data_IF_694720473120
#
_entry.id   IF_694720473120
#
_cell.length_a   1.000
_cell.length_b   1.000
_cell.length_c   1.000
_cell.angle_alpha   90.00
_cell.angle_beta   90.00
_cell.angle_gamma   90.00
#
_symmetry.space_group_name_H-M   'P 1'
#
loop_
_entity.id
_entity.type
_entity.pdbx_description
1 polymer ?
#
# COMPACT_ATOMS: atom_id res chain seq x y z
N UNK A 1 -15.06 -7.36 -13.37
CA UNK A 1 -13.83 -7.55 -13.77
C UNK A 1 -13.35 -6.29 -12.32
N UNK A 2 -12.16 -7.12 -11.37
CA UNK A 2 -12.07 -5.58 -10.54
C UNK A 2 -10.88 -4.67 -10.66
N UNK A 3 -11.29 -3.21 -10.58
CA UNK A 3 -11.03 -2.46 -11.46
C UNK A 3 -9.23 -2.13 -10.98
N UNK A 4 -8.38 -2.51 -12.02
CA UNK A 4 -6.68 -2.27 -11.43
C UNK A 4 -6.69 -1.59 -10.70
N UNK A 5 -5.83 -0.98 -9.30
CA UNK A 5 -5.07 -0.14 -8.85
C UNK A 5 -3.86 -0.27 -8.51
N UNK A 6 -3.00 0.93 -8.61
CA UNK A 6 -1.52 1.03 -8.06
C UNK A 6 -1.44 1.88 -6.83
N UNK A 7 -0.09 1.00 -6.07
CA UNK A 7 0.20 1.12 -4.25
C UNK A 7 1.97 1.40 -5.18
N UNK A 8 2.23 2.29 -3.74
CA UNK A 8 3.72 2.41 -4.04
C UNK A 8 3.95 2.04 -2.36
N UNK A 9 5.27 1.44 -2.22
CA UNK A 9 5.46 1.08 -0.90
C UNK A 9 7.05 1.62 -0.19
N UNK A 10 7.48 1.91 0.61
CA UNK A 10 8.66 2.46 1.03
C UNK A 10 9.39 2.11 2.18
N UNK A 11 10.46 2.29 2.43
CA UNK A 11 10.98 1.86 3.58
C UNK A 11 11.18 3.39 4.72
N UNK A 12 10.76 2.87 5.71
CA UNK A 12 10.78 4.25 6.80
C UNK A 12 11.76 4.56 7.12
N UNK A 13 12.97 5.19 6.59
CA UNK A 13 13.90 5.40 6.86
C UNK A 13 13.81 7.36 7.49
N UNK A 14 14.62 7.97 8.48
CA UNK A 14 14.72 9.41 8.43
C UNK A 14 15.06 10.06 7.45
N UNK A 15 14.63 11.50 6.85
CA UNK A 15 13.10 12.02 7.77
C UNK A 15 11.86 11.84 7.48
N UNK A 16 10.75 11.60 8.15
CA UNK A 16 9.59 11.26 8.13
C UNK A 16 8.70 11.94 7.38
N UNK A 17 9.32 13.48 7.16
CA UNK A 17 9.18 14.03 5.83
C UNK A 17 8.78 13.78 4.78
N UNK A 18 9.91 12.37 4.18
CA UNK A 18 9.93 12.32 3.41
C UNK A 18 8.88 11.14 2.73
N UNK A 19 8.51 10.54 3.68
CA UNK A 19 7.59 9.47 3.07
C UNK A 19 6.16 10.56 2.83
N UNK A 20 5.63 11.61 4.03
CA UNK A 20 4.71 12.30 3.64
C UNK A 20 4.70 12.99 2.00
N UNK A 21 5.88 13.30 1.90
CA UNK A 21 6.04 14.33 0.49
C UNK A 21 5.89 12.78 -0.92
N UNK A 22 6.56 12.18 -0.21
CA UNK A 22 6.32 10.82 -1.47
C UNK A 22 4.87 10.33 -1.67
N UNK A 23 4.15 10.59 -0.57
CA UNK A 23 2.85 10.18 -0.53
C UNK A 23 1.93 11.27 -0.99
N UNK A 24 1.99 12.49 -0.72
CA UNK A 24 1.39 13.40 -1.39
C UNK A 24 1.38 13.34 -3.39
N UNK A 25 2.72 12.84 -3.56
CA UNK A 25 3.30 12.91 -5.04
C UNK A 25 2.25 11.76 -5.89
N UNK A 26 2.63 10.63 -4.86
CA UNK A 26 1.51 9.08 -5.07
C UNK A 26 0.52 9.67 -5.94
N UNK A 27 -0.30 10.32 -4.31
CA UNK A 27 -1.84 10.46 -4.70
C UNK A 27 -1.97 11.77 -5.80
N UNK A 28 -1.11 12.39 -6.31
CA UNK A 28 -1.04 13.36 -7.04
C UNK A 28 -1.04 12.78 -8.49
N UNK A 29 -0.57 11.61 -8.91
CA UNK A 29 -0.20 10.38 -10.25
C UNK A 29 -1.04 9.66 -9.84
N UNK A 30 -2.28 9.57 -9.35
CA UNK A 30 -3.21 8.29 -9.43
C UNK A 30 -3.12 7.19 -8.67
N UNK A 31 -2.32 6.99 -7.65
CA UNK A 31 -1.71 6.06 -7.08
C UNK A 31 -2.99 5.94 -6.03
N UNK A 32 -3.62 4.44 -5.83
CA UNK A 32 -4.80 4.52 -4.72
C UNK A 32 -4.07 3.98 -3.17
N UNK A 33 -3.12 2.90 -3.81
CA UNK A 33 -2.34 3.02 -1.95
C UNK A 33 -1.14 3.44 -1.70
N UNK A 34 -0.53 3.24 -0.75
CA UNK A 34 0.77 3.72 -0.06
C UNK A 34 0.91 2.82 1.29
N UNK A 35 2.29 2.67 1.28
CA UNK A 35 2.92 1.50 1.84
C UNK A 35 3.88 1.98 2.65
N UNK A 36 4.30 1.32 4.25
CA UNK A 36 5.21 1.26 4.87
C UNK A 36 5.77 -0.13 5.30
N UNK A 37 6.98 -0.38 5.36
CA UNK A 37 7.68 -1.07 6.25
C UNK A 37 7.90 -1.27 7.94
N UNK A 38 7.00 -2.10 8.76
CA UNK A 38 7.13 -2.30 9.69
C UNK A 38 8.09 -3.16 10.50
N UNK A 39 9.28 -2.34 10.50
CA UNK A 39 10.32 -3.43 11.82
C UNK A 39 11.34 -2.47 12.45
N UNK A 40 10.69 -1.93 13.81
CA UNK A 40 11.20 -0.96 14.22
C UNK A 40 12.73 -1.14 14.75
N UNK A 41 13.67 -2.09 14.59
CA UNK A 41 14.98 -2.13 14.79
C UNK A 41 15.52 -1.31 13.35
N UNK A 42 15.19 -1.67 12.50
CA UNK A 42 15.47 -1.27 10.85
C UNK A 42 15.34 -0.16 10.49
N UNK A 43 13.95 0.32 11.37
CA UNK A 43 12.53 1.77 10.62
C UNK A 43 12.52 2.36 11.67
N UNK A 44 12.15 3.22 10.98
CA UNK A 44 11.47 4.51 11.73
C UNK A 44 9.86 3.61 12.17
N UNK A 45 9.20 3.83 13.28
CA UNK A 45 7.73 3.78 13.90
C UNK A 45 6.77 4.17 12.64
N UNK A 46 5.80 2.97 12.15
CA UNK A 46 5.03 3.57 11.08
C UNK A 46 3.87 4.47 11.17
N UNK A 47 3.71 3.87 12.51
CA UNK A 47 2.18 5.19 12.82
C UNK A 47 1.71 6.19 13.18
N UNK A 48 2.89 7.15 13.62
CA UNK A 48 3.17 8.22 13.45
C UNK A 48 3.28 8.83 12.80
N UNK A 49 3.76 8.00 11.40
CA UNK A 49 4.20 8.71 9.85
C UNK A 49 2.93 8.71 9.30
N UNK A 50 1.95 7.56 9.56
CA UNK A 50 0.79 7.13 8.97
C UNK A 50 0.00 8.62 9.44
N UNK A 51 -0.07 8.81 10.40
CA UNK A 51 -0.94 9.82 11.18
C UNK A 51 -0.10 11.11 9.85
N UNK A 52 0.64 11.65 9.75
CA UNK A 52 1.47 12.56 9.05
C UNK A 52 0.69 12.17 7.96
N UNK A 53 0.94 11.07 6.97
CA UNK A 53 0.52 10.85 5.80
C UNK A 53 -1.00 11.01 5.33
N UNK A 54 -1.75 10.47 6.58
CA UNK A 54 -3.60 10.78 6.62
C UNK A 54 -3.76 12.20 6.63
N UNK A 55 -2.74 12.67 7.30
CA UNK A 55 -3.77 14.12 7.22
C UNK A 55 -3.02 14.65 6.53
N UNK A 56 -2.14 14.64 5.44
CA UNK A 56 -1.29 14.95 4.53
C UNK A 56 -2.10 15.40 2.68
N UNK A 57 -3.01 14.24 2.77
CA UNK A 57 -3.53 13.48 1.70
C UNK A 57 -5.26 13.40 1.77
N UNK A 58 -5.84 12.87 1.03
CA UNK A 58 -7.40 12.82 0.84
C UNK A 58 -7.88 11.92 0.50
N UNK A 59 -7.85 11.25 -0.47
CA UNK A 59 -8.25 9.41 -0.94
C UNK A 59 -7.08 8.43 -1.05
N UNK A 60 -6.13 8.70 -0.94
CA UNK A 60 -5.01 7.48 -0.99
C UNK A 60 -4.94 6.55 -0.12
N UNK A 61 -5.08 5.00 -0.12
CA UNK A 61 -5.47 4.41 1.25
C UNK A 61 -3.78 4.29 1.74
N UNK A 62 -3.62 4.12 3.17
CA UNK A 62 -2.52 4.30 3.73
C UNK A 62 -2.11 2.87 4.57
N UNK A 63 -1.67 1.53 4.91
CA UNK A 63 -0.90 0.92 5.74
C UNK A 63 0.19 0.70 5.86
N UNK A 64 0.70 -0.33 7.03
CA UNK A 64 1.95 -1.44 6.68
C UNK A 64 1.73 -2.36 5.85
N UNK A 65 2.57 -2.63 5.05
CA UNK A 65 3.09 -3.88 4.32
C UNK A 65 4.47 -4.40 4.31
N UNK A 66 4.96 -5.24 5.55
CA UNK A 66 3.39 -5.38 6.41
C UNK A 66 4.07 -5.33 8.10
N UNK A 67 3.04 -5.15 9.00
CA UNK A 67 2.91 -5.52 10.20
C UNK A 67 3.05 -6.59 11.02
N UNK A 68 2.76 -6.79 11.94
CA UNK A 68 3.20 -8.52 12.44
C UNK A 68 2.40 -8.35 13.97
N UNK A 69 2.15 -9.43 14.22
CA UNK A 69 1.22 -10.15 15.87
C UNK A 69 2.60 -10.12 17.05
N UNK A 70 3.88 -10.21 16.33
CA UNK A 70 4.50 -10.76 17.23
C UNK A 70 5.18 -9.32 17.99
N UNK A 71 5.44 -8.08 17.48
CA UNK A 71 5.75 -6.76 18.25
C UNK A 71 4.40 -5.91 18.79
N UNK A 72 3.43 -5.72 18.24
CA UNK A 72 2.61 -5.19 19.15
C UNK A 72 1.04 -6.38 19.38
N UNK A 73 0.33 -6.00 20.70
CA UNK A 73 -0.81 -7.08 20.86
C UNK A 73 -1.89 -6.77 19.70
N UNK A 74 -2.77 -7.63 19.61
CA UNK A 74 -4.39 -7.50 18.53
C UNK A 74 -4.62 -6.33 19.08
N UNK A 75 -5.15 -6.29 20.44
CA UNK A 75 -6.03 -4.64 21.04
C UNK A 75 -5.36 -3.43 20.76
N UNK A 76 -4.05 -3.42 20.59
CA UNK A 76 -3.17 -2.09 20.58
C UNK A 76 -3.26 -2.04 19.21
N UNK A 77 -3.14 -3.17 18.43
CA UNK A 77 -3.26 -2.80 16.68
C UNK A 77 -4.70 -2.46 16.23
N UNK A 78 -5.36 -2.90 16.29
CA UNK A 78 -6.90 -2.44 16.35
C UNK A 78 -7.28 -1.04 17.13
N UNK A 79 -6.51 -0.87 18.17
CA UNK A 79 -7.16 0.48 18.62
C UNK A 79 -6.12 1.60 17.62
N UNK A 80 -5.25 1.34 17.45
CA UNK A 80 -4.40 2.74 16.62
C UNK A 80 -4.72 2.39 15.15
N UNK A 81 -5.09 1.43 14.28
CA UNK A 81 -5.69 1.11 13.15
C UNK A 81 -7.06 1.84 13.14
N UNK A 82 -8.08 1.98 14.00
CA UNK A 82 -9.30 1.95 14.45
C UNK A 82 -8.89 4.14 14.51
N UNK A 83 -8.08 4.42 15.38
CA UNK A 83 -7.58 5.71 15.47
C UNK A 83 -7.41 6.39 14.27
N UNK A 84 -6.65 6.09 13.52
CA UNK A 84 -6.01 5.86 12.51
C UNK A 84 -6.88 6.15 11.14
N UNK A 85 -7.70 5.65 11.21
CA UNK A 85 -9.24 5.09 10.13
C UNK A 85 -10.41 6.55 10.68
N UNK A 86 -10.56 6.84 11.79
CA UNK A 86 -11.09 8.05 12.04
C UNK A 86 -10.45 9.53 11.45
N UNK A 87 -9.10 9.55 11.75
CA UNK A 87 -8.22 10.31 11.30
C UNK A 87 -8.22 10.56 9.67
N UNK A 88 -8.09 9.59 9.21
CA UNK A 88 -8.08 9.61 7.63
C UNK A 88 -9.75 9.47 6.82
N UNK A 89 -10.64 9.47 7.62
CA UNK A 89 -11.63 9.36 7.31
C UNK A 89 -12.08 7.86 6.12
N UNK A 90 -11.70 6.81 6.64
CA UNK A 90 -12.25 5.27 6.61
C UNK A 90 -11.02 4.47 5.41
N UNK A 91 -9.92 5.32 4.77
CA UNK A 91 -8.19 4.97 4.40
C UNK A 91 -7.67 4.16 4.98
N UNK A 92 -7.55 3.50 5.89
CA UNK A 92 -6.55 2.61 6.41
C UNK A 92 -6.20 1.66 5.42
N UNK A 93 -5.58 0.34 5.65
CA UNK A 93 -5.51 -0.73 5.19
C UNK A 93 -4.75 -1.87 6.43
N UNK A 94 -5.02 -2.70 6.86
CA UNK A 94 -3.85 -3.27 7.72
C UNK A 94 -3.00 -4.81 6.72
N UNK A 95 -1.95 -4.60 5.85
CA UNK A 95 -0.74 -5.62 5.30
C UNK A 95 -0.38 -5.72 6.93
N UNK A 96 -0.44 -7.58 7.09
CA UNK A 96 -0.15 -8.60 8.18
C UNK A 96 0.45 -9.83 7.53
N UNK A 97 1.73 -10.01 8.38
CA UNK A 97 2.53 -11.15 8.37
C UNK A 97 2.98 -11.46 9.57
N UNK A 98 3.72 -12.64 9.28
CA UNK A 98 4.54 -13.35 10.52
C UNK A 98 5.54 -12.66 11.44
N UNK A 99 5.87 -11.55 10.96
CA UNK A 99 7.27 -10.70 11.01
C UNK A 99 8.17 -11.30 11.36
N UNK A 100 8.81 -10.92 10.37
CA UNK A 100 10.36 -11.69 9.80
C UNK A 100 11.45 -11.10 10.49
N UNK A 101 11.39 -9.84 9.45
CA UNK A 101 12.78 -9.42 9.82
C UNK A 101 12.69 -8.65 11.53
N UNK A 102 11.81 -8.45 11.53
CA UNK A 102 11.24 -7.71 12.86
C UNK A 102 11.37 -8.83 13.96
N UNK A 103 11.07 -9.85 13.73
CA UNK A 103 11.77 -11.22 14.94
C UNK A 103 13.40 -11.22 14.70
N UNK A 104 13.77 -11.79 13.64
CA UNK A 104 14.95 -12.06 13.57
C UNK A 104 15.94 -11.29 13.33
N UNK A 105 16.10 -10.05 13.20
CA UNK A 105 16.71 -9.16 13.76
C UNK A 105 17.28 -8.67 15.44
N UNK A 106 16.00 -9.71 16.33
CA UNK A 106 15.92 -9.85 17.68
C UNK A 106 16.63 -11.20 18.08
N UNK A 107 16.89 -12.16 17.13
CA UNK A 107 17.22 -13.34 17.35
C UNK A 107 16.01 -14.02 17.72
N UNK A 108 14.86 -13.66 17.29
CA UNK A 108 13.43 -14.50 17.69
C UNK A 108 12.80 -14.92 16.26
N UNK A 109 12.30 -15.86 16.66
CA UNK A 109 11.25 -16.84 15.53
C UNK A 109 9.86 -15.69 15.08
N UNK A 110 9.84 -15.85 13.40
CA UNK A 110 8.12 -15.56 13.72
C UNK A 110 6.55 -16.46 14.01
N UNK A 111 5.91 -15.80 14.37
CA UNK A 111 4.89 -16.37 14.95
C UNK A 111 4.07 -17.46 14.04
N UNK A 112 3.35 -18.23 14.55
CA UNK A 112 2.62 -19.11 13.76
C UNK A 112 1.37 -18.39 12.98
N UNK A 113 1.29 -19.12 11.98
CA UNK A 113 0.45 -18.98 10.78
C UNK A 113 -0.90 -18.51 11.53
N UNK A 114 -1.42 -20.05 12.30
CA UNK A 114 -2.41 -19.78 13.25
C UNK A 114 -2.90 -18.49 14.14
N UNK A 115 -1.48 -18.39 14.86
CA UNK A 115 -1.80 -16.99 15.62
C UNK A 115 -1.99 -15.74 14.42
N UNK A 116 -1.40 -15.96 13.63
CA UNK A 116 -1.18 -14.48 12.41
C UNK A 116 -2.50 -14.61 11.85
N UNK A 117 -3.46 -15.71 12.03
CA UNK A 117 -5.07 -16.01 11.68
C UNK A 117 -5.69 -15.58 13.04
N UNK A 118 -5.64 -15.63 14.16
CA UNK A 118 -6.65 -15.51 14.98
C UNK A 118 -6.00 -14.59 15.12
N UNK A 119 -5.00 -13.07 15.39
CA UNK A 119 -5.14 -12.10 15.78
C UNK A 119 -5.56 -11.14 14.03
N UNK A 120 -5.63 -11.66 13.23
CA UNK A 120 -6.68 -11.12 12.33
C UNK A 120 -7.89 -11.12 12.63
N UNK A 121 -8.65 -11.98 12.72
CA UNK A 121 -9.97 -12.07 13.22
C UNK A 121 -10.25 -11.21 14.60
N UNK A 122 -9.55 -11.14 15.38
CA UNK A 122 -9.33 -10.22 17.12
C UNK A 122 -9.23 -8.36 16.10
N UNK A 123 -8.38 -8.06 15.42
CA UNK A 123 -7.94 -6.61 14.80
C UNK A 123 -9.06 -6.49 14.28
N UNK A 124 -9.63 -7.01 13.26
CA UNK A 124 -10.96 -6.76 12.53
C UNK A 124 -11.94 -6.33 13.31
N UNK A 125 -12.55 -7.26 13.96
CA UNK A 125 -13.61 -6.78 15.07
C UNK A 125 -13.20 -6.14 15.77
N UNK A 126 -12.67 -5.87 16.59
CA UNK A 126 -12.00 -4.77 17.52
C UNK A 126 -11.42 -2.98 16.35
N UNK A 127 -11.26 -3.07 15.42
CA UNK A 127 -11.26 -2.02 15.15
C UNK A 127 -12.23 -1.48 14.23
N UNK A 128 -13.46 -2.41 14.02
CA UNK A 128 -14.80 -2.52 13.66
C UNK A 128 -15.41 -1.64 14.86
N UNK A 129 -15.04 -1.70 16.24
CA UNK A 129 -15.99 -1.63 16.93
C UNK A 129 -16.90 -2.74 17.67
N UNK A 130 -16.55 -3.71 17.11
CA UNK A 130 -17.88 -5.12 17.18
C UNK A 130 -16.86 -6.07 18.08
N UNK A 131 -17.53 -6.93 18.87
CA UNK A 131 -17.13 -7.66 20.22
C UNK A 131 -15.85 -8.80 19.62
N UNK A 132 -15.18 -8.99 20.15
CA UNK A 132 -14.04 -10.03 19.99
C UNK A 132 -13.65 -10.78 21.16
N UNK A 133 -13.50 -12.14 21.42
CA UNK A 133 -12.65 -12.70 22.05
C UNK A 133 -11.43 -12.57 22.34
N UNK A 134 -10.70 -12.14 23.61
CA UNK A 134 -9.14 -11.83 23.30
C UNK A 134 -9.08 -12.62 25.57
N UNK A 135 -8.08 -14.15 25.11
CA UNK A 135 -7.76 -14.41 26.07
C UNK A 135 -9.14 -14.96 26.91
N UNK A 136 -9.89 -15.76 26.29
CA UNK A 136 -11.25 -15.71 27.17
C UNK A 136 -12.51 -14.77 27.83
N UNK A 137 -12.01 -13.11 27.19
CA UNK A 137 -13.31 -12.24 27.47
C UNK A 137 -13.75 -11.47 26.08
N UNK A 138 -14.71 -11.02 26.51
CA UNK A 138 -15.29 -10.67 25.55
C UNK A 138 -14.83 -8.66 25.77
N UNK A 139 -14.31 -8.74 24.78
CA UNK A 139 -13.46 -7.18 24.35
C UNK A 139 -13.97 -6.53 23.68
N UNK A 140 -14.72 -5.59 23.52
CA UNK A 140 -15.35 -4.02 22.53
C UNK A 140 -14.45 -2.93 22.35
N UNK A 141 -13.73 -2.71 21.60
CA UNK A 141 -13.42 -1.00 21.33
C UNK A 141 -14.63 -0.11 21.30
N UNK A 142 -15.06 0.66 22.45
CA UNK A 142 -16.28 1.06 22.29
C UNK A 142 -16.48 2.65 21.34
N UNK A 143 -15.26 3.27 20.96
CA UNK A 143 -15.65 4.00 20.06
C UNK A 143 -14.99 4.10 18.85
N UNK A 144 -14.73 2.90 18.39
CA UNK A 144 -14.31 2.31 17.19
C UNK A 144 -15.25 1.98 15.78
N UNK A 145 -15.14 2.32 14.99
CA UNK A 145 -16.37 2.04 13.93
C UNK A 145 -15.69 2.34 12.41
N UNK A 146 -16.47 1.76 11.35
CA UNK A 146 -16.23 1.62 10.13
C UNK A 146 -15.21 0.13 10.01
N UNK A 147 -15.36 0.33 8.64
CA UNK A 147 -14.05 -1.42 9.00
C UNK A 147 -12.80 -1.20 8.36
N UNK A 148 -12.12 -2.21 8.59
CA UNK A 148 -10.76 -2.11 8.49
C UNK A 148 -9.99 -3.50 7.36
N UNK A 149 -10.13 -3.15 6.53
CA UNK A 149 -9.42 -3.92 5.28
C UNK A 149 -8.15 -4.85 5.82
N UNK A 150 -7.90 -6.22 6.06
CA UNK A 150 -6.93 -7.05 6.37
C UNK A 150 -6.31 -7.64 5.33
N UNK A 151 -4.95 -7.06 4.89
CA UNK A 151 -4.25 -8.07 3.64
C UNK A 151 -3.50 -8.60 4.01
N UNK A 152 -3.09 -9.99 3.90
CA UNK A 152 -2.41 -10.97 4.35
C UNK A 152 -1.09 -11.11 3.25
N UNK A 153 0.34 -11.30 3.78
CA UNK A 153 1.06 -11.72 3.14
C UNK A 153 1.76 -12.74 3.25
N UNK A 154 2.02 -13.65 1.98
CA UNK A 154 2.99 -15.10 2.46
C UNK A 154 3.09 -15.38 1.01
N UNK A 155 4.02 -16.52 1.17
CA UNK A 155 4.14 -17.75 0.21
C UNK A 155 3.80 -18.87 0.33
N UNK A 156 3.91 -19.62 1.52
CA UNK A 156 3.83 -21.10 2.03
C UNK A 156 2.21 -21.15 1.58
N UNK A 157 2.17 -22.53 1.18
CA UNK A 157 0.29 -22.92 0.99
C UNK A 157 -0.32 -22.85 2.72
N UNK A 158 0.19 -22.63 3.69
CA UNK A 158 -0.27 -22.86 4.95
C UNK A 158 -1.07 -21.16 4.95
N UNK A 159 0.36 -20.53 4.98
CA UNK A 159 -0.58 -18.82 5.01
C UNK A 159 -1.13 -18.32 3.74
N UNK A 160 -0.93 -19.36 3.12
CA UNK A 160 -2.02 -18.48 1.51
C UNK A 160 -3.48 -19.51 2.02
N UNK A 161 -3.59 -20.24 2.07
CA UNK A 161 -5.05 -20.65 2.61
C UNK A 161 -5.54 -19.69 4.31
N UNK A 162 -4.70 -19.51 5.21
CA UNK A 162 -4.90 -18.74 6.13
C UNK A 162 -5.52 -16.92 5.25
N UNK A 163 -4.65 -16.79 4.34
CA UNK A 163 -5.14 -15.58 3.57
C UNK A 163 -6.71 -15.71 3.40
N UNK A 164 -6.67 -16.82 2.29
CA UNK A 164 -8.24 -17.10 1.73
C UNK A 164 -8.91 -17.16 3.02
N UNK A 165 -9.08 -17.25 3.83
CA UNK A 165 -10.01 -17.75 5.00
C UNK A 165 -10.27 -16.87 5.91
N UNK A 166 -9.60 -15.54 5.83
CA UNK A 166 -9.66 -14.73 7.04
C UNK A 166 -9.45 -12.79 6.20
N UNK A 167 -8.62 -12.84 4.93
CA UNK A 167 -8.20 -11.74 4.28
C UNK A 167 -8.73 -11.04 3.05
N UNK A 168 -8.66 -9.53 3.28
CA UNK A 168 -9.53 -8.95 2.07
C UNK A 168 -8.53 -8.92 1.03
N UNK A 169 -6.93 -9.21 1.13
CA UNK A 169 -6.71 -8.72 0.30
C UNK A 169 -4.99 -10.04 0.27
N UNK A 170 -4.57 -10.47 -0.37
CA UNK A 170 -3.31 -11.49 -0.37
C UNK A 170 -2.30 -10.17 -1.41
N UNK A 171 -0.55 -10.56 -0.20
CA UNK A 171 0.41 -9.88 -0.21
C UNK A 171 1.49 -11.03 -0.97
N UNK A 172 1.41 -10.88 -2.41
CA UNK A 172 2.86 -11.56 -2.73
C UNK A 172 3.77 -11.05 -3.47
N UNK A 173 5.16 -11.00 -2.60
CA UNK A 173 6.28 -10.58 -2.98
C UNK A 173 7.62 -10.69 -4.53
N UNK A 174 6.12 -11.09 -5.68
CA UNK A 174 7.35 -10.97 -6.76
C UNK A 174 6.33 -10.44 -7.85
N UNK A 175 7.00 -10.45 -8.81
CA UNK A 175 6.32 -10.08 -10.33
C UNK A 175 6.07 -11.44 -11.32
N UNK A 176 6.23 -12.85 -10.73
CA UNK A 176 6.33 -14.04 -11.65
C UNK A 176 4.91 -14.56 -11.50
N UNK A 177 4.18 -14.39 -13.20
CA UNK A 177 3.16 -14.58 -13.68
C UNK A 177 2.77 -16.27 -13.09
N UNK A 178 3.21 -17.49 -12.81
CA UNK A 178 3.24 -18.82 -12.57
C UNK A 178 3.36 -18.71 -11.36
N UNK A 179 4.22 -18.08 -10.63
CA UNK A 179 4.30 -18.64 -8.92
C UNK A 179 3.17 -18.07 -8.26
N UNK A 180 2.53 -16.46 -8.77
CA UNK A 180 1.57 -15.87 -8.14
C UNK A 180 0.25 -17.36 -8.48
N UNK A 181 -0.06 -17.40 -9.83
CA UNK A 181 -1.10 -18.89 -10.02
C UNK A 181 -1.18 -19.71 -9.48
N UNK A 182 -0.18 -19.90 -8.88
CA UNK A 182 0.37 -21.19 -8.05
C UNK A 182 -0.18 -20.81 -6.43
N UNK A 183 0.51 -19.62 -6.08
CA UNK A 183 -0.58 -18.76 -5.04
C UNK A 183 -1.53 -18.95 -4.88
N UNK A 184 -2.30 -18.58 -6.02
CA UNK A 184 -3.60 -18.12 -5.52
C UNK A 184 -4.67 -19.47 -5.62
N UNK A 185 -3.99 -20.61 -6.27
CA UNK A 185 -4.74 -22.02 -5.96
C UNK A 185 -4.82 -22.02 -4.16
N UNK A 186 -3.89 -21.63 -3.53
CA UNK A 186 -3.87 -22.19 -1.89
C UNK A 186 -4.80 -20.89 -1.54
N UNK A 187 -4.92 -19.67 -2.01
CA UNK A 187 -5.64 -18.96 -1.43
C UNK A 187 -7.29 -19.21 -1.91
N UNK A 188 -7.84 -19.56 -3.20
CA UNK A 188 -9.08 -20.22 -3.21
C UNK A 188 -9.37 -21.85 -2.87
N UNK A 189 -8.54 -22.16 -2.07
CA UNK A 189 -8.82 -23.42 -1.38
C UNK A 189 -9.02 -22.70 -0.11
N UNK A 190 -8.68 -21.81 0.37
CA UNK A 190 -8.51 -21.32 1.63
C UNK A 190 -10.07 -20.25 1.69
N UNK A 191 -10.21 -19.48 0.53
CA UNK A 191 -11.42 -19.10 0.46
C UNK A 191 -13.11 -20.19 0.30
N UNK A 192 -12.38 -21.00 0.04
CA UNK A 192 -13.54 -22.09 -0.17
C UNK A 192 -14.12 -23.08 1.06
N UNK A 193 -12.88 -23.02 1.74
CA UNK A 193 -13.05 -23.90 3.56
C UNK A 193 -13.42 -22.69 4.42
N UNK A 194 -13.46 -21.21 3.76
CA UNK A 194 -14.40 -20.13 4.45
C UNK A 194 -16.21 -20.06 4.54
N UNK A 195 -16.29 -20.49 3.25
CA UNK A 195 -17.35 -20.20 2.81
C UNK A 195 -17.40 -18.83 1.96
N UNK A 196 -15.91 -18.30 1.67
CA UNK A 196 -16.33 -17.14 0.94
C UNK A 196 -15.71 -17.02 -0.28
N UNK A 197 -16.65 -15.96 -1.21
CA UNK A 197 -16.03 -15.51 -2.44
C UNK A 197 -14.48 -15.05 -2.73
N UNK A 198 -13.94 -16.28 -3.39
CA UNK A 198 -12.46 -15.81 -3.91
C UNK A 198 -12.32 -14.35 -4.76
N UNK A 199 -13.13 -14.03 -5.68
CA UNK A 199 -13.38 -12.55 -6.31
C UNK A 199 -13.12 -11.71 -5.69
N UNK A 200 -13.80 -11.83 -4.16
CA UNK A 200 -13.81 -10.66 -3.55
C UNK A 200 -12.21 -10.49 -2.40
N UNK A 201 -11.07 -11.15 -2.76
CA UNK A 201 -9.77 -10.97 -2.07
C UNK A 201 -9.18 -10.91 -3.25
N UNK A 202 -8.47 -9.03 -2.92
CA UNK A 202 -7.42 -8.37 -3.54
C UNK A 202 -6.56 -9.08 -4.01
N UNK A 203 -5.53 -9.25 -5.46
CA UNK A 203 -4.61 -9.84 -5.03
C UNK A 203 -3.32 -8.93 -5.30
N UNK A 204 -2.44 -8.36 -4.35
CA UNK A 204 -0.78 -7.26 -4.77
C UNK A 204 -0.01 -7.99 -5.19
N UNK A 205 0.37 -8.31 -6.38
CA UNK A 205 1.52 -8.51 -6.41
C UNK A 205 2.90 -6.94 -6.17
N UNK A 206 3.71 -7.67 -5.19
CA UNK A 206 4.12 -6.15 -4.23
C UNK A 206 5.55 -6.28 -4.79
N UNK A 207 6.24 -5.81 -6.52
CA UNK A 207 7.42 -6.05 -6.80
C UNK A 207 8.10 -4.82 -6.73
N UNK A 208 9.49 -4.74 -6.94
CA UNK A 208 9.93 -3.60 -7.37
C UNK A 208 9.80 -3.44 -8.79
N UNK A 209 9.93 -2.03 -8.98
CA UNK A 209 9.18 -1.46 -10.15
C UNK A 209 10.91 -0.38 -10.62
N UNK A 210 11.38 -0.59 -11.69
CA UNK A 210 12.50 0.16 -12.04
C UNK A 210 12.36 0.30 -13.38
N UNK A 211 12.39 1.85 -13.78
CA UNK A 211 12.44 1.93 -15.31
C UNK A 211 13.40 2.78 -16.00
N UNK A 212 14.13 1.72 -17.27
CA UNK A 212 14.96 2.67 -17.75
C UNK A 212 15.40 2.26 -18.90
N UNK A 213 16.32 2.59 -19.87
CA UNK A 213 16.58 2.08 -21.21
C UNK A 213 17.65 1.12 -21.09
N UNK A 214 18.46 1.25 -20.18
CA UNK A 214 19.26 0.23 -19.74
C UNK A 214 19.16 -0.57 -18.94
N UNK A 215 19.15 -2.11 -19.43
CA UNK A 215 18.75 -2.92 -18.52
C UNK A 215 20.05 -3.27 -17.15
N UNK A 216 21.01 -3.18 -17.72
CA UNK A 216 21.97 -3.42 -16.57
C UNK A 216 22.05 -3.09 -15.31
N UNK A 217 21.57 -1.32 -15.52
CA UNK A 217 21.36 -0.52 -14.71
C UNK A 217 20.60 -0.45 -13.80
N UNK A 218 19.21 -1.23 -14.50
CA UNK A 218 18.02 -1.15 -13.93
C UNK A 218 18.15 -2.28 -13.28
N UNK A 219 18.56 -3.77 -13.51
CA UNK A 219 18.88 -5.17 -12.60
C UNK A 219 19.37 -4.81 -11.58
N UNK A 220 20.49 -3.94 -11.34
CA UNK A 220 21.26 -3.30 -10.15
C UNK A 220 20.37 -2.62 -9.33
N UNK A 221 19.66 -1.66 -9.15
CA UNK A 221 18.67 -0.89 -8.76
C UNK A 221 17.86 -2.49 -8.02
N UNK A 222 17.41 -3.11 -8.35
CA UNK A 222 16.63 -4.27 -7.62
C UNK A 222 16.85 -5.65 -7.36
N UNK A 223 18.33 -6.10 -7.73
CA UNK A 223 19.20 -7.40 -7.14
C UNK A 223 19.25 -7.96 -6.23
N UNK A 224 18.68 -6.64 -5.16
CA UNK A 224 18.73 -7.16 -3.70
C UNK A 224 16.85 -7.55 -3.09
N UNK A 225 16.08 -7.60 -4.27
CA UNK A 225 14.75 -7.87 -3.91
C UNK A 225 14.53 -9.37 -4.52
N UNK A 226 15.23 -10.48 -5.33
CA UNK A 226 15.19 -11.48 -4.93
C UNK A 226 16.29 -12.33 -3.94
N UNK A 227 17.25 -11.46 -3.52
CA UNK A 227 17.68 -11.87 -2.47
C UNK A 227 17.13 -11.82 -1.09
N UNK A 228 16.18 -11.08 -0.74
CA UNK A 228 15.45 -10.94 0.28
C UNK A 228 14.42 -11.99 0.03
N UNK A 229 13.56 -11.99 -1.41
CA UNK A 229 12.59 -13.02 -1.42
C UNK A 229 13.08 -14.53 -1.16
N UNK A 230 14.15 -15.31 -1.21
CA UNK A 230 14.94 -16.49 -1.33
C UNK A 230 14.75 -16.64 -0.19
N UNK A 231 14.90 -15.57 0.83
CA UNK A 231 14.88 -16.11 2.12
C UNK A 231 13.50 -16.38 2.58
N UNK A 232 12.64 -16.43 2.79
CA UNK A 232 11.19 -16.87 2.60
C UNK A 232 11.16 -18.16 2.07
N UNK A 233 11.84 -18.33 0.79
CA UNK A 233 12.01 -19.60 0.46
C UNK A 233 12.60 -20.74 0.45
N UNK A 234 13.79 -20.40 1.42
CA UNK A 234 14.34 -21.36 1.85
C UNK A 234 13.87 -21.44 3.64
N UNK A 235 12.93 -20.63 4.20
CA UNK A 235 12.44 -21.30 5.07
C UNK A 235 11.40 -21.91 4.70
N UNK A 236 10.77 -22.16 3.15
CA UNK A 236 9.78 -23.05 2.43
C UNK A 236 10.36 -24.71 1.99
N UNK A 237 11.42 -25.10 2.00
CA UNK A 237 12.57 -25.52 1.31
C UNK A 237 12.56 -26.33 2.57
N UNK A 238 12.76 -25.51 3.82
CA UNK A 238 13.09 -26.46 5.18
C UNK A 238 11.64 -26.92 5.85
N UNK A 239 10.40 -27.03 4.94
CA UNK A 239 8.83 -27.35 5.70
C UNK A 239 8.32 -28.06 4.78
N UNK A 240 8.49 -27.99 3.28
CA UNK A 240 7.83 -28.45 2.23
C UNK A 240 8.65 -29.33 1.12
N UNK A 241 8.37 -30.46 0.79
CA UNK A 241 8.98 -31.14 -0.16
C UNK A 241 9.56 -30.05 -1.43
N UNK A 242 10.63 -30.30 -2.22
CA UNK A 242 11.12 -29.47 -3.11
C UNK A 242 10.61 -30.05 -4.86
N UNK A 243 10.00 -31.08 -4.60
CA UNK A 243 8.83 -31.26 -5.42
C UNK A 243 7.41 -30.21 -5.57
N UNK A 244 6.88 -30.11 -4.46
CA UNK A 244 5.93 -29.61 -4.23
C UNK A 244 5.96 -27.95 -4.50
N UNK A 245 7.13 -27.29 -4.46
CA UNK A 245 7.54 -26.01 -4.88
C UNK A 245 7.76 -25.70 -5.91
N UNK A 246 7.17 -24.57 -6.96
CA UNK A 246 7.73 -24.33 -8.05
C UNK A 246 8.57 -24.11 -8.16
N UNK A 247 9.52 -24.96 -9.42
CA UNK A 247 11.10 -24.27 -9.41
C UNK A 247 11.84 -23.72 -9.70
N UNK A 248 10.79 -22.30 -10.09
CA UNK A 248 10.94 -21.10 -10.59
C UNK A 248 11.11 -20.01 -9.17
N UNK A 249 10.60 -20.85 -8.03
CA UNK A 249 10.92 -20.38 -6.38
C UNK A 249 12.29 -20.54 -5.88
N UNK A 250 12.41 -21.90 -6.33
CA UNK A 250 14.01 -22.93 -5.34
C UNK A 250 15.10 -22.93 -6.33
N UNK A 251 14.99 -22.76 -7.33
CA UNK A 251 16.25 -23.59 -8.39
C UNK A 251 17.24 -22.76 -8.31
N UNK A 252 17.52 -21.48 -8.44
CA UNK A 252 18.13 -20.35 -7.85
C UNK A 252 19.07 -20.14 -6.61
N UNK A 253 18.22 -20.88 -5.45
CA UNK A 253 18.62 -20.69 -4.15
C UNK A 253 20.28 -21.35 -3.90
N UNK A 254 20.18 -22.71 -5.18
CA UNK A 254 21.15 -23.91 -5.10
C UNK A 254 22.66 -22.98 -4.95
N UNK A 255 22.93 -21.65 -5.06
CA UNK A 255 24.23 -20.62 -5.05
C UNK A 255 24.44 -19.69 -3.83
N UNK A 256 23.13 -19.84 -3.29
CA UNK A 256 22.55 -18.79 -2.17
C UNK A 256 23.98 -18.95 -0.99
N UNK A 257 24.86 -18.27 -0.49
CA UNK A 257 25.72 -17.72 1.07
C UNK A 257 24.77 -17.32 2.22
N UNK A 258 25.47 -16.76 3.11
CA UNK A 258 24.65 -15.80 4.47
C UNK A 258 24.31 -15.07 4.00
N UNK A 259 22.98 -14.68 4.73
CA UNK A 259 21.94 -13.97 4.01
C UNK A 259 22.33 -12.62 5.62
N UNK A 260 22.74 -11.51 6.10
CA UNK A 260 22.60 -10.71 7.28
C UNK A 260 20.94 -9.54 6.91
N UNK A 261 20.59 -9.48 8.16
CA UNK A 261 19.03 -8.73 8.39
C UNK A 261 19.35 -7.45 8.72
N UNK A 262 20.47 -7.23 8.83
CA UNK A 262 20.70 -5.73 9.04
C UNK A 262 20.45 -4.47 7.96
N UNK A 263 21.09 -5.17 6.70
CA UNK A 263 21.10 -5.00 5.01
C UNK A 263 19.89 -5.57 4.53
N UNK A 264 19.06 -5.87 5.46
CA UNK A 264 17.39 -6.63 4.54
C UNK A 264 16.74 -4.99 4.07
N UNK A 265 16.19 -5.67 2.46
CA UNK A 265 15.80 -4.25 1.76
C UNK A 265 16.59 -3.63 1.11
N UNK A 266 17.57 -3.21 1.70
CA UNK A 266 18.94 -1.81 0.70
C UNK A 266 19.69 -2.53 -0.18
N UNK A 267 19.07 -1.44 -1.22
CA UNK A 267 20.57 -1.46 -2.60
C UNK A 267 22.01 -1.62 -1.88
N UNK A 268 22.59 -2.51 -2.54
CA UNK A 268 24.13 -2.93 -2.54
C UNK A 268 24.46 -3.84 -1.62
N UNK A 269 23.45 -4.55 -0.84
CA UNK A 269 23.66 -5.55 0.17
C UNK A 269 25.08 -6.45 -0.36
N UNK A 270 25.58 -6.77 0.32
CA UNK A 270 27.11 -7.74 -0.19
C UNK A 270 26.33 -9.37 -0.42
N UNK A 271 24.93 -9.49 0.01
CA UNK A 271 24.48 -10.63 -0.02
C UNK A 271 23.62 -11.12 -1.01
N UNK A 272 23.53 -9.79 -2.00
CA UNK A 272 23.09 -9.99 -3.31
C UNK A 272 23.01 -10.67 -4.29
N UNK A 273 24.47 -10.91 -4.55
CA UNK A 273 25.39 -10.83 -6.30
C UNK A 273 25.21 -12.38 -6.24
N UNK A 274 24.68 -12.99 -5.44
CA UNK A 274 24.32 -14.51 -5.76
C UNK A 274 23.49 -14.60 -6.97
N UNK A 275 22.05 -13.94 -7.11
CA UNK A 275 21.05 -13.78 -7.89
C UNK A 275 21.17 -13.65 -9.00
N UNK A 276 21.26 -14.43 -10.01
CA UNK A 276 20.93 -14.46 -11.65
C UNK A 276 20.17 -13.54 -12.49
N UNK A 277 20.73 -13.24 -13.26
CA UNK A 277 20.03 -11.79 -13.50
C UNK A 277 18.22 -12.25 -14.45
N UNK A 278 18.24 -13.61 -14.96
CA UNK A 278 16.42 -14.47 -15.17
C UNK A 278 16.05 -14.19 -14.02
N UNK A 279 16.45 -14.58 -12.66
CA UNK A 279 15.81 -13.97 -11.66
C UNK A 279 15.20 -12.73 -11.35
N UNK A 280 15.94 -11.93 -11.55
CA UNK A 280 15.52 -10.44 -11.42
C UNK A 280 14.51 -10.18 -12.65
N UNK A 281 14.96 -10.31 -13.64
CA UNK A 281 13.49 -10.00 -14.71
C UNK A 281 12.25 -10.75 -14.70
N UNK A 282 12.19 -11.86 -13.99
CA UNK A 282 11.05 -12.49 -13.64
C UNK A 282 10.61 -11.91 -12.29
N UNK A 283 11.16 -11.61 -11.47
CA UNK A 283 10.80 -11.47 -10.18
C UNK A 283 10.22 -10.08 -9.48
N UNK A 284 10.72 -8.79 -10.93
CA UNK A 284 10.83 -7.46 -10.74
C UNK A 284 9.79 -7.11 -12.12
N UNK A 285 9.90 -5.42 -12.32
CA UNK A 285 9.27 -5.06 -13.20
C UNK A 285 9.79 -3.82 -13.55
N UNK A 286 11.08 -4.53 -14.61
CA UNK A 286 11.69 -3.55 -15.21
C UNK A 286 12.20 -3.54 -16.90
N UNK A 287 12.67 -2.65 -17.37
CA UNK A 287 13.00 -2.12 -18.10
C UNK A 287 12.33 -0.58 -18.99
N UNK A 288 11.86 -0.85 -20.35
CA UNK A 288 11.57 0.26 -20.75
C UNK A 288 10.03 0.73 -20.31
N UNK A 289 8.55 1.59 -20.56
CA UNK A 289 7.58 1.66 -20.13
C UNK A 289 6.87 0.74 -20.61
N UNK A 290 6.64 0.56 -21.70
CA UNK A 290 6.63 -0.62 -22.67
C UNK A 290 6.58 -1.84 -22.47
N UNK A 291 7.86 -2.34 -22.20
CA UNK A 291 8.16 -3.58 -21.02
C UNK A 291 7.17 -3.97 -20.02
N UNK A 292 7.55 -2.60 -19.02
CA UNK A 292 6.73 -2.58 -18.13
C UNK A 292 5.28 -3.16 -17.98
N UNK A 293 4.66 -2.39 -18.71
CA UNK A 293 3.42 -2.55 -19.17
C UNK A 293 3.09 -3.40 -19.59
N UNK A 294 3.78 -4.21 -20.28
CA UNK A 294 3.46 -5.78 -21.15
C UNK A 294 3.91 -6.62 -19.82
N UNK A 295 4.82 -6.56 -19.21
CA UNK A 295 4.81 -7.28 -17.82
C UNK A 295 3.70 -7.25 -16.62
N UNK A 296 3.43 -6.09 -16.63
CA UNK A 296 2.15 -5.52 -15.63
C UNK A 296 0.50 -6.24 -16.72
N UNK A 297 0.32 -6.48 -17.76
CA UNK A 297 -0.46 -6.70 -18.11
C UNK A 297 -0.53 -8.38 -17.86
N UNK A 298 0.80 -9.24 -17.95
CA UNK A 298 0.75 -10.38 -17.77
C UNK A 298 0.27 -10.67 -16.34
N UNK A 299 0.56 -10.35 -15.60
CA UNK A 299 0.00 -10.21 -13.56
C UNK A 299 -1.20 -10.30 -14.01
N UNK A 300 -2.00 -9.40 -14.41
CA UNK A 300 -3.76 -9.51 -14.30
C UNK A 300 -4.10 -10.52 -14.64
N UNK A 301 -3.43 -11.00 -15.86
CA UNK A 301 -3.49 -12.63 -16.80
C UNK A 301 -3.38 -13.25 -15.86
N UNK A 302 -2.62 -13.47 -14.71
CA UNK A 302 -2.23 -14.56 -13.85
C UNK A 302 -2.94 -14.24 -12.43
N UNK A 303 -4.52 -13.40 -12.56
CA UNK A 303 -5.11 -12.88 -11.58
C UNK A 303 -4.52 -12.29 -10.75
N UNK A 304 -3.96 -10.85 -11.02
CA UNK A 304 -3.25 -9.79 -9.66
C UNK A 304 -4.26 -8.50 -10.14
N UNK A 305 -5.24 -8.55 -9.46
CA UNK A 305 -6.07 -7.38 -9.22
C UNK A 305 -5.69 -5.76 -9.08
N UNK A 306 -4.72 -6.13 -8.35
CA UNK A 306 -3.83 -4.75 -7.33
C UNK A 306 -2.43 -4.93 -7.96
N UNK A 307 -1.75 -3.82 -8.03
CA UNK A 307 -0.49 -3.99 -8.16
C UNK A 307 0.16 -2.49 -7.77
N UNK A 308 1.49 -3.46 -6.91
CA UNK A 308 2.05 -2.42 -5.77
C UNK A 308 3.36 -1.92 -6.68
N UNK A 309 4.05 -1.11 -7.05
CA UNK A 309 4.96 -0.43 -7.70
C UNK A 309 5.74 -0.43 -6.78
N UNK A 310 6.47 -1.55 -6.23
CA UNK A 310 7.34 -0.86 -4.76
C UNK A 310 8.49 0.01 -5.77
N UNK A 311 8.85 1.47 -5.86
CA UNK A 311 9.76 2.03 -6.16
C UNK A 311 10.94 2.35 -5.12
N UNK A 312 12.06 2.48 -4.83
CA UNK A 312 13.04 2.56 -3.89
C UNK A 312 12.92 4.15 -3.84
N UNK A 313 14.01 4.73 -3.30
CA UNK A 313 13.80 6.20 -2.54
C UNK A 313 13.73 7.10 -3.64
N UNK A 314 13.68 6.78 -4.79
CA UNK A 314 13.33 8.08 -6.42
C UNK A 314 11.83 8.41 -6.48
N UNK A 315 11.39 9.22 -6.67
CA UNK A 315 10.27 10.01 -6.94
C UNK A 315 9.08 9.19 -8.07
N UNK A 316 7.90 9.07 -7.58
CA UNK A 316 6.65 8.60 -8.62
C UNK A 316 7.07 9.02 -9.56
N UNK A 317 6.97 8.11 -10.66
CA UNK A 317 7.68 8.33 -12.42
C UNK A 317 6.79 8.85 -12.97
N UNK A 318 6.43 9.10 -14.18
CA UNK A 318 4.90 9.10 -14.46
C UNK A 318 4.32 8.34 -14.97
N UNK A 319 4.67 6.51 -14.98
CA UNK A 319 4.13 5.69 -15.22
C UNK A 319 2.41 5.60 -15.16
N UNK A 320 1.92 6.11 -13.76
CA UNK A 320 0.62 5.79 -13.23
C UNK A 320 -0.36 6.74 -14.11
N UNK A 321 0.28 7.95 -14.81
CA UNK A 321 -0.20 8.53 -15.78
C UNK A 321 -0.25 7.72 -17.20
N UNK A 322 0.78 7.37 -17.92
CA UNK A 322 0.72 6.63 -19.08
C UNK A 322 -0.01 5.84 -18.84
N UNK A 323 -0.12 4.62 -18.29
CA UNK A 323 -0.82 3.43 -17.99
C UNK A 323 -2.19 4.16 -18.21
N UNK A 324 -2.52 4.51 -16.75
CA UNK A 324 -4.15 5.06 -16.60
C UNK A 324 -4.56 5.72 -17.63
N UNK A 325 -4.03 6.68 -18.67
CA UNK A 325 -4.60 7.11 -20.11
C UNK A 325 -4.78 6.04 -21.43
N UNK A 326 -4.33 5.26 -21.29
CA UNK A 326 -4.21 4.39 -22.11
C UNK A 326 -5.44 3.12 -22.19
N UNK A 327 -5.27 2.42 -20.81
CA UNK A 327 -6.22 1.89 -20.12
C UNK A 327 -7.78 2.13 -19.79
N UNK A 328 -7.73 3.25 -19.79
CA UNK A 328 -9.33 4.31 -19.34
C UNK A 328 -9.82 4.87 -21.02
N UNK A 329 -8.75 5.17 -21.81
CA UNK A 329 -9.18 5.61 -23.27
C UNK A 329 -9.64 3.89 -23.77
N UNK A 330 -9.10 2.90 -24.55
CA UNK A 330 -9.67 2.47 -25.50
C UNK A 330 -10.62 1.17 -25.50
N UNK A 331 -11.62 1.69 -24.16
CA UNK A 331 -12.56 1.27 -23.28
C UNK A 331 -13.58 1.94 -23.72
N UNK A 332 -13.56 2.84 -24.67
CA UNK A 332 -14.35 3.89 -25.00
C UNK A 332 -14.71 3.39 -26.42
N UNK A 333 -14.07 3.38 -27.36
CA UNK A 333 -14.04 3.49 -28.57
C UNK A 333 -15.22 1.95 -28.80
N UNK A 334 -14.53 0.89 -28.27
CA UNK A 334 -15.64 -0.01 -28.14
C UNK A 334 -17.29 -0.05 -28.41
N UNK A 335 -17.65 0.90 -27.39
CA UNK A 335 -19.26 0.92 -27.40
C UNK A 335 -19.69 1.93 -28.29
N UNK A 336 -18.61 2.51 -29.24
CA UNK A 336 -19.55 3.15 -30.06
C UNK A 336 -19.65 2.82 -31.55
N UNK A 337 -19.37 1.55 -31.80
CA UNK A 337 -19.55 1.12 -33.11
C UNK A 337 -20.63 0.06 -33.37
N UNK A 338 -21.71 0.21 -32.42
CA UNK A 338 -23.09 -0.38 -32.81
C UNK A 338 -24.43 0.86 -32.16
N UNK A 339 -24.50 1.95 -33.52
CA UNK A 339 -25.86 2.23 -33.60
C UNK A 339 -26.01 3.75 -35.07
N UNK A 340 -25.14 3.09 -36.15
CA UNK A 340 -25.97 4.60 -36.81
C UNK A 340 -26.27 3.39 -38.13
N UNK A 341 -27.72 3.57 -38.46
CA UNK A 341 -28.41 3.79 -39.59
C UNK A 341 -30.25 3.75 -39.54
N UNK A 342 -30.11 5.30 -39.41
CA UNK A 342 -31.71 5.92 -39.78
C UNK A 342 -31.84 7.29 -39.78
N UNK A 343 -32.37 7.76 -40.63
CA UNK A 343 -32.11 9.53 -41.30
C UNK A 343 -32.97 10.44 -41.41
N UNK A 344 -33.15 11.47 -40.70
CA UNK A 344 -34.00 12.51 -40.68
C UNK A 344 -35.26 13.15 -40.49
N UNK A 345 -35.85 14.23 -40.85
CA UNK A 345 -35.39 15.57 -40.14
C UNK A 345 -35.93 16.62 -39.80
N UNK A 346 -35.54 17.88 -39.75
CA UNK A 346 -35.50 18.81 -38.28
C UNK A 346 -37.13 19.63 -38.70
N UNK A 347 -37.55 20.59 -38.55
CA UNK A 347 -36.70 21.86 -36.90
C UNK A 347 -37.39 22.08 -36.13
N UNK A 348 -36.46 23.38 -35.49
CA UNK A 348 -37.71 24.15 -34.46
C UNK A 348 -37.31 24.52 -33.12
N UNK A 349 -36.66 26.19 -33.21
CA UNK A 349 -37.29 27.16 -32.39
C UNK A 349 -36.36 27.62 -31.08
N UNK A 350 -35.07 28.46 -30.92
CA UNK A 350 -35.31 29.88 -30.19
C UNK A 350 -35.27 29.40 -28.74
N UNK A 351 -34.40 30.39 -27.87
CA UNK A 351 -34.10 31.21 -26.87
C UNK A 351 -34.83 32.54 -26.60
N UNK A 352 -35.59 33.60 -25.43
CA UNK A 352 -34.24 33.54 -24.93
C UNK A 352 -34.60 34.36 -23.44
N UNK A 353 -34.02 34.51 -22.12
CA UNK A 353 -33.39 35.58 -21.56
C UNK A 353 -34.06 35.96 -20.12
N UNK A 354 -33.26 36.38 -18.98
CA UNK A 354 -33.42 37.37 -18.02
C UNK A 354 -34.19 37.42 -16.79
N UNK A 355 -34.53 38.12 -15.90
CA UNK A 355 -33.17 38.76 -15.32
C UNK A 355 -33.53 39.57 -13.28
N UNK A 356 -32.47 39.96 -12.98
CA UNK A 356 -32.07 40.58 -11.72
C UNK A 356 -33.06 40.24 -10.84
N UNK A 357 -32.92 40.87 -9.50
CA UNK A 357 -32.53 42.11 -8.87
C UNK A 357 -33.67 43.14 -7.87
N UNK A 358 -33.04 43.58 -7.16
CA UNK A 358 -31.77 43.73 -5.64
C UNK A 358 -32.69 44.70 -4.05
N UNK A 359 -31.47 44.45 -3.45
CA UNK A 359 -31.36 44.88 -2.07
C UNK A 359 -32.17 45.41 -0.97
N UNK A 360 -31.59 45.41 0.19
CA UNK A 360 -32.12 46.58 1.46
C UNK A 360 -33.42 46.67 2.22
N UNK A 361 -33.17 47.14 3.73
CA UNK A 361 -32.32 46.93 4.34
C UNK A 361 -33.34 48.11 5.83
N UNK A 362 -32.43 47.73 7.04
CA UNK A 362 -32.86 48.34 8.67
C UNK A 362 -34.18 48.44 9.32
N UNK A 363 -33.51 48.41 10.56
CA UNK A 363 -34.39 48.64 11.75
C UNK A 363 -35.13 49.83 12.34
N UNK A 364 -35.40 50.30 14.02
CA UNK A 364 -34.10 49.62 15.06
C UNK A 364 -35.65 49.20 16.18
N UNK A 365 -34.90 49.08 17.19
CA UNK A 365 -34.76 48.66 18.03
C UNK A 365 -35.36 49.99 20.03
N UNK A 366 -35.53 50.10 20.75
CA UNK A 366 -34.93 49.57 21.88
C UNK A 366 -35.77 49.08 23.42
N UNK A 367 -35.53 48.47 24.20
CA UNK A 367 -34.77 48.76 25.71
C UNK A 367 -34.87 48.24 26.94
N UNK A 368 -33.54 47.63 27.86
CA UNK A 368 -34.20 47.13 29.18
C UNK A 368 -33.12 45.78 29.41
N UNK A 369 -32.52 45.75 30.21
CA UNK A 369 -31.46 46.75 31.00
C UNK A 369 -30.23 45.75 31.95
N UNK A 370 -29.51 46.58 32.09
CA UNK A 370 -27.98 46.17 32.66
C UNK A 370 -27.77 45.97 34.10
N UNK A 371 -27.10 45.80 35.05
CA UNK A 371 -25.08 45.49 34.91
C UNK A 371 -24.49 44.46 35.45
N UNK A 372 -22.88 43.59 34.48
CA UNK A 372 -22.00 43.45 35.24
C UNK A 372 -20.58 43.16 33.99
N UNK A 373 -19.36 44.04 34.24
CA UNK A 373 -19.02 44.12 33.51
C UNK A 373 -17.57 44.42 33.97
N UNK A 374 -16.28 44.27 33.51
CA UNK A 374 -16.06 44.22 31.93
C UNK A 374 -14.39 42.28 32.60
N UNK A 375 -13.87 42.06 31.23
CA UNK A 375 -13.48 42.71 30.52
C UNK A 375 -13.12 42.47 28.93
N UNK A 376 -12.85 42.85 27.81
CA UNK A 376 -13.01 42.89 26.56
C UNK A 376 -11.89 41.86 25.95
N UNK A 377 -11.78 41.07 24.89
CA UNK A 377 -11.73 41.10 23.79
C UNK A 377 -11.93 40.38 23.15
N UNK A 378 -12.74 40.36 21.33
CA UNK A 378 -12.99 39.48 20.55
C UNK A 378 -12.88 39.78 19.43
N UNK A 379 -12.83 39.39 18.05
CA UNK A 379 -12.00 38.59 17.56
C UNK A 379 -11.07 38.81 16.24
N UNK A 380 -10.23 38.05 15.36
CA UNK A 380 -9.60 37.47 14.31
C UNK A 380 -8.19 38.00 14.00
N UNK A 381 -7.50 37.21 12.72
CA UNK A 381 -6.47 37.25 12.46
C UNK A 381 -5.92 36.11 11.64
N UNK A 382 -5.93 35.70 10.13
CA UNK A 382 -4.73 34.82 10.06
C UNK A 382 -3.62 34.89 10.22
N UNK A 383 -3.25 33.70 10.73
CA UNK A 383 -1.54 33.97 10.57
C UNK A 383 -0.91 32.49 9.45
N UNK A 384 -0.72 33.18 8.44
CA UNK A 384 0.13 32.36 7.54
C UNK A 384 1.70 31.99 8.37
N UNK A 385 2.07 30.77 8.20
CA UNK A 385 3.92 30.81 7.97
C UNK A 385 4.78 31.36 7.14
N UNK A 386 5.07 31.96 6.47
CA UNK A 386 5.84 32.14 5.25
C UNK A 386 6.57 31.13 4.95
N UNK A 387 6.39 31.36 3.92
CA UNK A 387 7.73 30.94 2.77
C UNK A 387 8.68 31.97 2.57
N UNK A 388 9.80 31.25 3.38
CA UNK A 388 10.92 32.46 2.99
C UNK A 388 12.16 31.45 1.89
N UNK A 389 12.22 31.86 0.67
CA UNK A 389 13.16 30.72 0.17
C UNK A 389 14.27 31.46 0.27
N UNK A 390 15.28 31.25 0.42
CA UNK A 390 16.59 31.65 -0.05
C UNK A 390 17.67 30.76 -0.73
N UNK A 391 18.03 30.52 -2.11
CA UNK A 391 18.89 29.66 -2.55
C UNK A 391 20.12 30.92 -2.16
N UNK A 392 21.48 29.75 -2.19
CA UNK A 392 22.43 30.27 -2.00
C UNK A 392 23.99 30.06 -0.90
N UNK A 393 24.08 29.22 -2.41
CA UNK A 393 25.55 27.87 -2.14
C UNK A 393 26.45 28.71 -1.65
N UNK A 394 27.26 28.37 -0.28
CA UNK A 394 29.07 28.09 -0.77
C UNK A 394 29.17 26.91 0.17
N UNK A 395 30.55 26.08 -0.44
CA UNK A 395 31.21 24.87 0.11
C UNK A 395 31.95 25.62 1.54
N UNK A 396 32.20 24.66 2.21
CA UNK A 396 33.38 24.12 3.11
C UNK A 396 33.33 22.36 3.38
N UNK A 397 34.60 21.53 2.72
CA UNK A 397 35.07 20.76 3.15
C UNK A 397 35.45 20.50 4.34
N UNK A 398 35.35 19.96 5.58
CA UNK A 398 35.94 19.38 6.79
C UNK A 398 36.83 17.87 6.48
N UNK A 399 37.66 17.69 6.80
CA UNK A 399 38.74 16.34 6.80
C UNK A 399 38.33 15.18 7.89
N UNK A 400 38.38 14.22 8.18
CA UNK A 400 38.85 13.37 9.49
C UNK A 400 39.76 14.39 10.19
N UNK A 401 39.68 13.82 11.62
CA UNK A 401 40.38 12.96 12.22
C UNK A 401 39.88 11.71 12.59
#
# INVERSE_FOLDING_TARGET
MAKLSFGVCFAPDPPPSRWVELTRLAESRGFEYAWLFDSHVLWQEVYPVFTLMAAATRAIRIGPCVTNPATRDPTVTASVMATLNQISAGRMVLGMGRGDSAQRVLGRKPVSVERMEADCRIIRELAAGRTAEVEGREVRIKWASGELPIWVAGYGPKALRAAGRVADGVIIQLADPAIIRWCLGFVREGAQEAGRDFDAIAVQAAAPTFISDDPAAAREQVRWFPALVSNHVVDLLQRYDPGDLPPALTDYIRARRDYDYQDHAKRGAAHADFVPDEVIDRFCVIGTVEQCRSRIEELVEAGGDHRDLRQGDHPPLPVARRIGRAGGAELKEASHRHGQNSSGPDPGVREPAQAGGDRKARGPDPAGGCPGSPDHLSPGGLLRPLLLCRAGSQVVRHRRA
#
